data_IF_546014199474
#
_entry.id   IF_546014199474
#
_cell.length_a   1.000
_cell.length_b   1.000
_cell.length_c   1.000
_cell.angle_alpha   90.00
_cell.angle_beta   90.00
_cell.angle_gamma   90.00
#
_symmetry.space_group_name_H-M   'P 1'
#
loop_
_entity.id
_entity.type
_entity.pdbx_description
1 polymer ?
#
# COMPACT_ATOMS: atom_id res chain seq x y z
N UNK A 1 1.14 22.25 23.09
CA UNK A 1 2.48 22.01 23.17
C UNK A 1 3.44 23.76 23.73
N UNK A 2 3.39 24.92 22.93
CA UNK A 2 3.92 26.07 23.22
C UNK A 2 4.30 26.14 24.93
N UNK A 3 3.00 26.08 25.44
CA UNK A 3 2.49 26.41 27.51
C UNK A 3 3.55 25.51 27.82
N UNK A 4 3.91 23.98 27.27
CA UNK A 4 4.54 23.02 28.34
C UNK A 4 5.73 23.16 28.14
N UNK A 5 6.33 23.41 26.52
CA UNK A 5 7.81 23.09 26.36
C UNK A 5 8.37 24.90 25.57
N UNK A 6 9.62 25.65 26.35
CA UNK A 6 9.94 26.44 26.44
C UNK A 6 10.75 26.69 24.98
N UNK A 7 11.49 25.64 24.16
CA UNK A 7 11.73 25.19 22.72
C UNK A 7 10.82 25.24 21.76
N UNK A 8 9.91 25.80 21.89
CA UNK A 8 8.09 25.35 21.22
C UNK A 8 7.92 27.23 20.87
N UNK A 9 9.13 27.69 19.78
CA UNK A 9 8.32 29.10 19.31
C UNK A 9 7.67 28.88 18.03
N UNK A 10 6.65 29.77 17.87
CA UNK A 10 6.31 29.83 16.49
C UNK A 10 7.18 30.89 16.08
N UNK A 11 7.50 30.80 14.81
CA UNK A 11 8.66 31.36 14.40
C UNK A 11 8.07 31.97 12.47
N UNK A 12 7.30 32.33 12.27
CA UNK A 12 7.01 32.50 10.67
C UNK A 12 8.35 32.97 9.93
N UNK A 13 9.52 31.63 9.84
CA UNK A 13 10.30 31.51 8.59
C UNK A 13 10.04 31.74 7.31
N UNK A 14 10.63 33.12 6.78
CA UNK A 14 10.42 33.21 5.39
C UNK A 14 11.06 32.40 4.35
N UNK A 15 11.78 31.65 4.91
CA UNK A 15 13.05 30.91 3.81
C UNK A 15 12.61 30.30 2.67
N UNK A 16 12.91 30.91 1.66
CA UNK A 16 12.35 29.97 0.12
C UNK A 16 12.52 28.20 0.48
N UNK A 17 13.99 28.06 0.89
CA UNK A 17 14.31 27.16 0.75
C UNK A 17 13.65 25.79 1.71
N UNK A 18 13.12 26.45 2.74
CA UNK A 18 12.20 25.37 3.62
C UNK A 18 11.48 25.23 2.96
N UNK A 19 10.45 26.04 1.78
CA UNK A 19 8.96 25.76 1.44
C UNK A 19 9.00 25.33 0.58
N UNK A 20 10.62 25.62 -0.72
CA UNK A 20 10.81 24.55 -1.91
C UNK A 20 10.38 23.05 -1.18
N UNK A 21 11.45 22.69 -0.22
CA UNK A 21 11.15 21.58 0.38
C UNK A 21 10.06 20.61 0.69
N UNK A 22 9.50 21.63 1.68
CA UNK A 22 8.41 21.42 2.25
C UNK A 22 7.31 21.07 0.95
N UNK A 23 7.24 21.93 -0.33
CA UNK A 23 6.23 21.93 -1.22
C UNK A 23 6.69 20.94 -2.59
N UNK A 24 7.89 20.54 -2.76
CA UNK A 24 8.39 19.08 -3.63
C UNK A 24 7.69 18.04 -2.92
N UNK A 25 8.10 17.77 -1.06
CA UNK A 25 7.65 16.82 -0.61
C UNK A 25 6.57 16.72 -0.25
N UNK A 26 5.61 17.38 -0.21
CA UNK A 26 3.79 17.34 -0.18
C UNK A 26 3.48 17.14 -1.61
N UNK A 27 3.99 17.62 -2.58
CA UNK A 27 3.68 17.57 -3.71
C UNK A 27 3.72 15.90 -4.76
N UNK A 28 4.66 15.79 -3.79
CA UNK A 28 5.35 14.34 -4.51
C UNK A 28 4.46 13.06 -3.53
N UNK A 29 4.55 13.26 -2.43
CA UNK A 29 3.50 12.70 -1.69
C UNK A 29 1.78 11.96 -2.38
N UNK A 30 1.44 14.01 -2.43
CA UNK A 30 0.31 13.90 -3.54
C UNK A 30 -0.07 13.55 -4.96
N UNK A 31 1.06 13.24 -5.46
CA UNK A 31 0.82 12.69 -6.88
C UNK A 31 0.69 11.22 -6.48
N UNK A 32 1.45 10.29 -5.39
CA UNK A 32 1.65 9.12 -5.48
C UNK A 32 -0.22 8.92 -4.90
N UNK A 33 -0.61 9.61 -3.71
CA UNK A 33 -2.29 8.99 -3.43
C UNK A 33 -2.93 9.64 -4.57
N UNK A 34 -2.79 10.50 -5.07
CA UNK A 34 -3.77 10.47 -6.45
C UNK A 34 -3.44 9.46 -7.37
N UNK A 35 -2.03 9.05 -7.81
CA UNK A 35 -1.96 7.59 -8.70
C UNK A 35 -3.09 6.96 -7.88
N UNK A 36 -2.90 5.91 -6.83
CA UNK A 36 -3.46 4.76 -6.11
C UNK A 36 -4.80 5.10 -6.54
N UNK A 37 -5.15 6.29 -6.10
CA UNK A 37 -6.67 6.91 -6.37
C UNK A 37 -7.30 6.57 -7.23
N UNK A 38 -6.79 7.13 -8.01
CA UNK A 38 -7.11 7.37 -9.30
C UNK A 38 -6.95 5.42 -10.47
N UNK A 39 -6.00 4.55 -9.72
CA UNK A 39 -5.95 3.00 -10.23
C UNK A 39 -6.99 2.93 -9.29
N UNK A 40 -7.39 2.68 -8.25
CA UNK A 40 -8.61 2.01 -7.85
C UNK A 40 -9.82 2.31 -8.47
N UNK A 41 -10.02 3.99 -8.32
CA UNK A 41 -11.14 4.26 -8.79
C UNK A 41 -11.53 3.60 -10.36
N UNK A 42 -10.33 3.80 -11.11
CA UNK A 42 -10.29 3.66 -12.97
C UNK A 42 -10.54 2.46 -13.12
N UNK A 43 -9.89 1.08 -12.50
CA UNK A 43 -10.16 -0.02 -12.16
C UNK A 43 -12.02 -0.28 -11.58
N UNK A 44 -12.33 0.19 -10.83
CA UNK A 44 -13.89 0.07 -10.56
C UNK A 44 -14.40 0.31 -11.89
N UNK A 45 -14.27 1.53 -12.26
CA UNK A 45 -15.21 1.73 -13.41
C UNK A 45 -14.90 0.91 -14.53
N UNK A 46 -13.50 0.10 -14.54
CA UNK A 46 -13.61 -0.20 -15.59
C UNK A 46 -14.03 -2.04 -15.91
N UNK A 47 -13.97 -2.31 -14.45
CA UNK A 47 -15.07 -3.52 -14.33
C UNK A 47 -16.33 -3.26 -14.08
N UNK A 48 -17.09 -2.03 -14.07
CA UNK A 48 -18.41 -1.77 -14.11
C UNK A 48 -19.15 -2.13 -15.63
N UNK A 49 -18.07 -1.52 -16.53
CA UNK A 49 -18.26 -1.47 -17.84
C UNK A 49 -17.97 -2.42 -18.76
N UNK A 50 -17.20 -3.17 -18.65
CA UNK A 50 -16.51 -4.49 -18.86
C UNK A 50 -17.58 -5.94 -18.96
N UNK A 51 -18.02 -6.12 -17.26
CA UNK A 51 -18.52 -6.99 -16.70
C UNK A 51 -19.78 -6.64 -15.28
N UNK A 52 -20.04 -5.33 -15.20
CA UNK A 52 -20.99 -5.19 -14.58
C UNK A 52 -20.63 -4.97 -12.98
N UNK A 53 -22.29 -5.02 -12.67
CA UNK A 53 -22.00 -4.79 -11.23
C UNK A 53 -21.62 -5.59 -10.57
N UNK A 54 -21.72 -6.99 -10.80
CA UNK A 54 -21.86 -8.61 -9.66
C UNK A 54 -20.04 -8.22 -9.58
N UNK A 55 -18.86 -8.20 -10.78
CA UNK A 55 -17.88 -7.76 -10.59
C UNK A 55 -17.03 -6.67 -10.08
N UNK A 56 -18.01 -5.59 -10.35
CA UNK A 56 -17.55 -4.65 -8.90
C UNK A 56 -17.91 -4.60 -7.33
N UNK A 57 -19.27 -5.46 -7.22
CA UNK A 57 -19.02 -5.68 -5.89
C UNK A 57 -17.89 -7.05 -5.31
N UNK A 58 -17.69 -7.83 -6.24
CA UNK A 58 -16.69 -9.09 -5.60
C UNK A 58 -15.28 -8.09 -5.83
N UNK A 59 -14.85 -7.12 -6.53
CA UNK A 59 -13.70 -6.18 -6.45
C UNK A 59 -14.13 -5.65 -5.27
N UNK A 60 -15.21 -5.08 -4.92
CA UNK A 60 -15.19 -3.86 -3.51
C UNK A 60 -15.00 -5.34 -1.86
N UNK A 61 -15.32 -6.22 -2.20
CA UNK A 61 -15.37 -7.07 -0.74
C UNK A 61 -13.73 -7.74 -1.10
N UNK A 62 -12.95 -7.63 -1.89
CA UNK A 62 -11.58 -7.41 -1.98
C UNK A 62 -10.90 -6.65 -1.75
N UNK A 63 -11.18 -5.55 -2.17
CA UNK A 63 -10.52 -4.01 -1.54
C UNK A 63 -10.92 -4.03 0.22
N UNK A 64 -11.73 -5.03 0.66
CA UNK A 64 -12.00 -4.41 2.04
C UNK A 64 -11.03 -5.42 2.78
N UNK A 65 -10.80 -6.39 2.09
CA UNK A 65 -9.71 -7.65 2.76
C UNK A 65 -8.55 -7.20 2.76
N UNK A 66 -7.99 -6.41 1.38
CA UNK A 66 -6.98 -5.45 0.82
C UNK A 66 -6.24 -4.54 2.13
N UNK A 67 -7.10 -3.46 2.88
CA UNK A 67 -7.78 -2.77 3.94
C UNK A 67 -7.38 -3.29 4.93
N UNK A 68 -7.65 -4.44 5.46
CA UNK A 68 -7.57 -5.18 6.79
C UNK A 68 -6.12 -5.60 6.34
N UNK A 69 -5.77 -6.72 5.75
CA UNK A 69 -4.17 -6.63 5.32
C UNK A 69 -3.14 -5.70 6.06
N UNK A 70 -3.87 -5.06 4.84
CA UNK A 70 -2.95 -3.43 4.60
C UNK A 70 -2.73 -3.33 6.52
N UNK A 71 -3.75 -2.94 7.16
CA UNK A 71 -3.42 -2.54 8.28
C UNK A 71 -2.75 -3.18 9.36
N UNK A 72 -3.04 -4.95 9.26
CA UNK A 72 -2.57 -5.60 9.92
C UNK A 72 -0.68 -5.29 9.49
N UNK A 73 -0.20 -5.37 8.26
CA UNK A 73 1.07 -4.71 7.89
C UNK A 73 1.83 -3.99 8.62
N UNK A 74 0.78 -2.80 8.10
CA UNK A 74 1.17 -1.11 9.05
C UNK A 74 2.06 -1.10 10.41
N UNK A 75 0.52 -2.19 10.68
CA UNK A 75 0.66 -2.32 12.30
C UNK A 75 2.01 -2.93 12.69
N UNK A 76 2.71 -3.51 12.33
CA UNK A 76 4.04 -4.80 12.23
C UNK A 76 5.22 -3.94 12.04
N UNK A 77 5.07 -2.75 10.58
CA UNK A 77 6.01 -1.92 10.57
C UNK A 77 5.92 -0.61 11.55
N UNK A 78 5.13 -0.32 12.18
CA UNK A 78 5.26 0.80 12.59
C UNK A 78 6.26 1.49 13.88
N UNK A 79 6.56 -0.04 14.55
CA UNK A 79 7.11 0.24 15.62
C UNK A 79 8.27 0.26 15.18
N UNK A 80 9.11 -0.09 13.92
CA UNK A 80 10.23 -0.46 13.38
C UNK A 80 10.49 0.96 12.91
N UNK A 81 9.70 1.88 12.45
CA UNK A 81 9.79 3.29 11.90
C UNK A 81 10.79 4.16 12.30
N UNK A 82 10.61 4.51 13.87
CA UNK A 82 11.57 5.62 14.79
C UNK A 82 12.31 5.05 14.80
N UNK A 83 13.03 3.89 14.62
CA UNK A 83 14.66 3.17 15.06
C UNK A 83 15.11 3.15 14.35
N UNK A 84 14.40 3.12 12.60
CA UNK A 84 15.13 2.74 11.19
C UNK A 84 15.48 4.63 11.08
N UNK A 85 14.66 5.54 11.43
CA UNK A 85 15.11 6.63 10.94
C UNK A 85 15.96 7.31 12.26
N UNK A 86 16.48 6.70 13.18
CA UNK A 86 17.14 7.35 14.56
C UNK A 86 18.85 6.44 13.83
N UNK A 87 18.44 5.18 13.50
CA UNK A 87 20.07 4.56 13.08
C UNK A 87 20.48 5.06 11.81
N UNK A 88 19.72 5.64 11.27
CA UNK A 88 20.29 6.41 9.76
C UNK A 88 20.67 7.71 9.83
N UNK A 89 19.83 8.11 10.68
CA UNK A 89 20.52 9.69 11.17
C UNK A 89 22.02 9.82 11.74
N UNK A 90 21.98 8.77 12.68
CA UNK A 90 23.19 8.36 13.24
C UNK A 90 24.35 7.96 12.35
N UNK A 91 24.40 7.67 10.77
CA UNK A 91 25.50 7.28 10.35
C UNK A 91 24.95 5.21 10.43
N UNK A 92 24.42 4.77 11.26
CA UNK A 92 24.98 3.19 11.64
C UNK A 92 23.94 2.56 10.54
N UNK A 93 24.83 2.25 9.44
CA UNK A 93 23.85 1.69 8.43
C UNK A 93 23.75 0.23 8.45
N UNK A 94 24.48 -0.18 9.55
CA UNK A 94 24.91 -1.84 9.42
C UNK A 94 23.71 -2.18 10.60
N UNK A 95 23.16 -1.08 11.63
CA UNK A 95 22.11 -1.16 12.08
C UNK A 95 20.54 -1.08 12.08
N UNK A 96 20.57 -0.53 10.39
CA UNK A 96 19.85 -0.24 9.72
C UNK A 96 19.45 -1.37 9.31
N UNK A 97 20.32 -2.27 8.26
CA UNK A 97 20.04 -3.22 7.81
C UNK A 97 19.33 -3.97 8.82
N UNK A 98 20.20 -4.23 9.75
CA UNK A 98 19.55 -5.31 10.93
C UNK A 98 18.08 -5.11 11.28
N UNK A 99 17.51 -3.75 11.73
CA UNK A 99 16.56 -3.77 11.78
C UNK A 99 15.47 -3.77 10.19
N UNK A 100 15.79 -3.95 9.36
CA UNK A 100 15.22 -3.87 7.88
C UNK A 100 14.81 -5.64 8.01
N UNK A 101 16.25 -6.37 8.04
CA UNK A 101 16.10 -7.67 7.84
C UNK A 101 14.63 -8.17 8.94
N UNK A 102 14.93 -7.73 10.11
CA UNK A 102 13.98 -8.17 11.20
C UNK A 102 12.69 -7.77 11.37
N UNK A 103 12.58 -6.59 10.76
CA UNK A 103 10.91 -5.93 10.30
C UNK A 103 10.55 -6.99 9.26
N UNK A 104 11.53 -7.56 8.07
CA UNK A 104 10.93 -7.89 6.98
C UNK A 104 10.79 -9.64 7.63
N UNK A 105 11.41 -10.67 8.33
CA UNK A 105 11.49 -11.36 9.09
C UNK A 105 9.69 -11.82 9.66
N UNK A 106 9.39 -10.53 10.44
CA UNK A 106 8.21 -10.52 11.10
C UNK A 106 7.24 -10.39 10.70
N UNK A 107 7.10 -9.31 9.21
CA UNK A 107 6.16 -9.55 8.41
C UNK A 107 5.80 -11.13 7.62
N UNK A 108 7.68 -11.75 7.45
CA UNK A 108 6.72 -12.80 6.83
C UNK A 108 6.70 -13.52 7.51
N UNK A 109 6.92 -13.66 8.73
CA UNK A 109 5.82 -14.79 9.55
C UNK A 109 4.82 -14.93 9.87
N UNK A 110 4.62 -13.39 9.78
CA UNK A 110 2.85 -13.32 10.40
C UNK A 110 2.15 -12.95 9.30
N UNK A 111 2.66 -12.64 7.86
CA UNK A 111 2.00 -13.22 6.87
C UNK A 111 1.51 -14.62 6.19
N UNK A 112 2.61 -15.09 6.52
CA UNK A 112 2.15 -16.67 5.74
C UNK A 112 1.47 -17.48 7.00
N UNK A 113 1.50 -17.14 8.42
CA UNK A 113 0.56 -17.45 9.51
C UNK A 113 -0.77 -17.32 9.63
N UNK A 114 -1.29 -15.90 9.06
CA UNK A 114 -2.72 -15.25 8.40
C UNK A 114 -3.08 -15.46 7.25
N UNK A 115 -1.88 -15.37 6.13
CA UNK A 115 -2.45 -15.30 5.18
C UNK A 115 -2.30 -16.97 4.60
N UNK A 116 -1.95 -17.42 4.74
CA UNK A 116 -2.33 -18.76 4.42
C UNK A 116 -3.55 -19.67 4.77
N UNK A 117 -3.76 -19.65 6.10
CA UNK A 117 -5.17 -19.90 6.46
C UNK A 117 -6.30 -19.51 5.73
N UNK A 118 -6.30 -18.04 5.90
CA UNK A 118 -6.84 -17.44 5.40
C UNK A 118 -7.63 -18.00 4.15
N UNK A 119 -6.35 -17.91 2.74
CA UNK A 119 -6.58 -18.50 1.63
C UNK A 119 -7.50 -19.71 1.63
N UNK A 120 -6.89 -20.75 2.37
CA UNK A 120 -7.43 -22.09 2.39
C UNK A 120 -9.07 -22.54 2.67
N UNK A 121 -9.28 -21.40 3.47
CA UNK A 121 -10.71 -21.25 4.14
C UNK A 121 -11.14 -20.04 3.77
N UNK A 122 -10.90 -19.37 2.65
CA UNK A 122 -11.78 -18.36 2.56
C UNK A 122 -13.05 -18.58 1.86
N UNK A 123 -13.43 -19.63 1.42
CA UNK A 123 -14.85 -20.02 1.04
C UNK A 123 -15.92 -19.90 1.90
N UNK A 124 -15.57 -20.63 3.06
CA UNK A 124 -16.03 -20.63 4.58
C UNK A 124 -16.15 -19.30 5.08
N UNK A 125 -15.17 -18.43 5.07
CA UNK A 125 -14.97 -17.15 5.33
C UNK A 125 -16.17 -16.54 4.77
N UNK A 126 -16.26 -16.12 3.32
CA UNK A 126 -16.86 -15.59 2.32
C UNK A 126 -17.98 -16.28 2.72
N UNK A 127 -18.92 -17.49 2.88
CA UNK A 127 -20.23 -17.71 3.12
C UNK A 127 -20.26 -17.36 4.96
N UNK A 128 -19.53 -17.62 6.08
CA UNK A 128 -20.34 -16.76 6.93
C UNK A 128 -20.21 -15.28 7.17
N UNK A 129 -19.52 -14.31 6.06
CA UNK A 129 -19.30 -12.87 6.22
C UNK A 129 -20.73 -12.45 5.06
N UNK A 130 -20.96 -12.91 3.83
CA UNK A 130 -21.69 -12.56 3.05
C UNK A 130 -23.10 -13.29 3.02
N UNK A 131 -22.63 -14.60 3.49
CA UNK A 131 -23.49 -15.79 3.10
C UNK A 131 -24.05 -16.06 1.53
N UNK A 132 -24.27 -15.33 0.46
CA UNK A 132 -24.24 -15.69 -0.61
C UNK A 132 -23.16 -15.01 -1.65
N UNK A 133 -22.16 -15.54 -2.28
CA UNK A 133 -21.49 -14.78 -2.99
C UNK A 133 -21.40 -15.33 -4.51
N UNK A 134 -20.93 -14.17 -5.82
CA UNK A 134 -20.67 -15.22 -6.67
C UNK A 134 -19.20 -15.88 -6.71
N UNK A 135 -19.01 -16.63 -7.86
CA UNK A 135 -17.87 -17.51 -7.44
C UNK A 135 -16.52 -16.43 -8.34
N UNK A 136 -16.18 -15.47 -8.51
CA UNK A 136 -15.43 -14.19 -8.97
C UNK A 136 -15.15 -13.60 -7.76
N UNK A 137 -15.80 -13.97 -6.81
CA UNK A 137 -15.93 -13.07 -5.51
C UNK A 137 -14.48 -13.76 -4.62
N UNK A 138 -14.81 -15.08 -4.75
CA UNK A 138 -13.73 -16.35 -4.29
C UNK A 138 -12.41 -16.39 -5.14
N UNK A 139 -12.63 -15.64 -6.19
CA UNK A 139 -11.27 -15.97 -6.90
C UNK A 139 -10.70 -14.66 -6.43
N UNK A 140 -10.82 -13.33 -6.58
CA UNK A 140 -10.88 -11.62 -6.12
C UNK A 140 -10.07 -11.76 -5.19
N UNK A 141 -10.98 -12.61 -4.01
CA UNK A 141 -10.28 -12.59 -2.61
C UNK A 141 -9.42 -13.10 -2.47
N UNK A 142 -8.89 -14.42 -2.89
CA UNK A 142 -7.70 -15.12 -2.64
C UNK A 142 -6.73 -14.23 -3.33
N UNK A 143 -6.42 -14.35 -4.27
CA UNK A 143 -5.89 -13.08 -5.54
C UNK A 143 -5.53 -11.82 -4.52
N UNK A 144 -6.39 -11.49 -4.16
CA UNK A 144 -6.18 -10.19 -2.69
C UNK A 144 -4.98 -10.24 -1.98
N UNK A 145 -5.18 -11.70 -0.99
CA UNK A 145 -4.24 -11.61 -0.08
C UNK A 145 -3.21 -12.22 -0.72
N UNK A 146 -3.07 -13.07 -1.81
CA UNK A 146 -1.75 -13.59 -2.26
C UNK A 146 -0.65 -11.72 -2.66
N UNK A 147 -1.40 -11.31 -3.17
CA UNK A 147 -0.72 -9.83 -3.97
C UNK A 147 -0.48 -9.00 -2.67
N UNK A 148 -1.62 -8.83 -1.81
CA UNK A 148 -1.26 -8.13 -0.18
C UNK A 148 0.27 -9.02 0.09
N UNK A 149 0.24 -10.28 0.09
CA UNK A 149 0.89 -10.70 0.88
C UNK A 149 2.56 -10.42 0.22
N UNK A 150 3.20 -10.52 -1.11
CA UNK A 150 3.94 -9.73 -2.12
C UNK A 150 4.20 -8.56 -1.41
N UNK A 151 3.24 -7.39 -1.93
CA UNK A 151 3.54 -5.93 -1.82
C UNK A 151 3.80 -6.19 0.13
N UNK A 152 3.50 -6.64 0.76
CA UNK A 152 4.28 -6.38 2.03
C UNK A 152 5.58 -6.41 1.96
N UNK A 153 6.22 -6.94 1.98
CA UNK A 153 7.99 -6.75 1.69
C UNK A 153 8.35 -5.46 0.88
N UNK A 154 7.81 -4.77 0.12
CA UNK A 154 7.73 -3.18 -0.10
C UNK A 154 7.73 -2.17 0.77
N UNK A 155 7.05 -2.64 2.11
CA UNK A 155 6.14 -1.50 3.26
C UNK A 155 7.91 -1.28 3.78
N UNK A 156 8.95 -2.11 4.42
CA UNK A 156 10.30 -1.56 5.11
C UNK A 156 10.99 -0.84 3.91
N UNK A 157 11.25 -0.61 2.43
CA UNK A 157 11.88 -0.02 1.63
C UNK A 157 11.41 1.51 2.02
N UNK A 158 10.04 1.38 1.76
CA UNK A 158 9.29 2.78 1.72
C UNK A 158 10.05 3.38 2.99
N UNK A 159 9.94 3.07 4.05
CA UNK A 159 9.83 3.68 5.17
C UNK A 159 11.94 4.12 5.24
N UNK A 160 12.43 3.16 4.37
CA UNK A 160 14.32 3.74 4.85
C UNK A 160 14.02 4.58 3.61
N UNK A 161 13.52 4.94 2.43
CA UNK A 161 13.55 5.81 1.26
C UNK A 161 13.06 7.54 1.23
N UNK A 162 12.07 7.28 2.49
CA UNK A 162 11.41 8.15 3.00
C UNK A 162 12.44 8.82 4.89
N UNK A 163 13.03 7.80 5.32
CA UNK A 163 13.99 8.32 6.05
C UNK A 163 15.57 9.32 5.53
N UNK A 164 15.69 8.76 4.09
CA UNK A 164 16.68 9.23 3.48
C UNK A 164 16.72 10.18 2.81
N UNK A 165 15.40 10.70 2.47
CA UNK A 165 14.63 11.79 1.51
C UNK A 165 14.47 12.03 0.19
N UNK A 166 15.00 10.92 -0.27
CA UNK A 166 14.88 10.02 -1.63
C UNK A 166 13.45 10.19 -2.10
N UNK A 167 12.53 10.57 -1.53
CA UNK A 167 11.28 10.73 -2.20
C UNK A 167 11.09 10.20 -3.20
N UNK A 168 11.47 11.61 -3.87
CA UNK A 168 11.41 11.58 -5.11
C UNK A 168 11.24 10.02 -6.44
N UNK A 169 12.77 10.02 -5.85
CA UNK A 169 13.17 8.77 -6.50
C UNK A 169 12.46 7.56 -6.26
N UNK A 170 11.72 7.88 -5.14
CA UNK A 170 11.34 6.03 -4.61
C UNK A 170 9.58 5.94 -5.87
N UNK A 171 9.02 7.83 -5.51
CA UNK A 171 7.58 7.80 -5.75
C UNK A 171 7.20 7.95 -7.29
N UNK A 172 8.53 8.45 -7.72
CA UNK A 172 8.58 8.59 -9.53
C UNK A 172 8.05 7.06 -10.40
N UNK A 173 9.19 6.44 -9.98
CA UNK A 173 9.00 4.44 -11.04
C UNK A 173 7.41 3.67 -9.99
N UNK A 174 7.52 4.03 -8.99
CA UNK A 174 6.60 3.41 -8.38
C UNK A 174 5.14 3.36 -8.63
N UNK A 175 4.85 5.16 -8.71
CA UNK A 175 4.04 5.69 -9.03
C UNK A 175 3.60 5.61 -10.19
N UNK A 176 4.53 5.88 -11.15
CA UNK A 176 4.28 5.63 -12.49
C UNK A 176 3.84 4.06 -13.25
N UNK A 177 4.30 3.48 -12.50
CA UNK A 177 4.19 1.91 -12.76
C UNK A 177 2.55 1.58 -12.20
N UNK A 178 2.08 2.45 -11.30
CA UNK A 178 0.56 2.13 -10.75
C UNK A 178 -0.19 2.61 -11.94
N UNK A 179 -0.12 4.01 -12.69
CA UNK A 179 -0.89 4.59 -13.10
C UNK A 179 -1.11 4.14 -14.52
N UNK A 180 0.44 2.98 -15.18
CA UNK A 180 0.13 2.32 -16.09
C UNK A 180 -0.72 1.45 -15.93
N UNK A 181 -0.52 0.38 -14.78
CA UNK A 181 -1.70 -0.46 -14.72
C UNK A 181 -3.20 -0.02 -15.32
N UNK A 182 -3.55 0.80 -14.94
CA UNK A 182 -5.14 1.48 -15.53
C UNK A 182 -5.11 0.98 -17.22
N UNK A 183 -4.50 1.57 -17.83
CA UNK A 183 -4.30 1.71 -19.45
C UNK A 183 -4.25 0.53 -19.61
N UNK A 184 -3.38 -0.36 -19.16
CA UNK A 184 -2.82 -2.09 -19.50
C UNK A 184 -4.26 -2.43 -19.04
N UNK A 185 -4.97 -2.43 -17.87
CA UNK A 185 -6.19 -3.85 -17.58
C UNK A 185 -7.20 -2.93 -18.51
N UNK A 186 -7.08 -1.72 -19.19
CA UNK A 186 -8.30 -1.12 -19.95
C UNK A 186 -7.73 -2.11 -21.59
N UNK A 187 -6.58 -2.44 -21.68
CA UNK A 187 -6.11 -3.27 -23.25
C UNK A 187 -6.83 -4.50 -22.91
N UNK A 188 -6.45 -5.28 -21.77
CA UNK A 188 -6.46 -6.62 -21.70
C UNK A 188 -7.85 -7.17 -21.80
N UNK A 189 -8.81 -6.12 -21.09
CA UNK A 189 -10.19 -6.22 -20.77
C UNK A 189 -11.07 -6.10 -22.43
N UNK A 190 -10.61 -5.23 -22.98
CA UNK A 190 -10.31 -5.24 -24.85
C UNK A 190 -10.45 -6.32 -25.57
N UNK A 191 -9.45 -6.90 -25.31
CA UNK A 191 -9.12 -7.90 -25.66
C UNK A 191 -10.09 -9.53 -25.15
N UNK A 192 -10.60 -9.19 -24.27
CA UNK A 192 -11.40 -9.85 -23.25
C UNK A 192 -11.07 -11.14 -22.91
N UNK A 193 -9.73 -10.45 -21.93
CA UNK A 193 -9.26 -10.99 -20.92
C UNK A 193 -10.51 -11.07 -19.57
N UNK A 194 -10.61 -12.07 -18.82
CA UNK A 194 -11.00 -12.53 -17.78
C UNK A 194 -11.23 -11.39 -16.73
N UNK A 195 -11.77 -10.73 -15.84
CA UNK A 195 -11.57 -9.68 -14.68
C UNK A 195 -11.43 -9.95 -13.98
N UNK A 196 -10.42 -11.46 -13.38
CA UNK A 196 -9.28 -11.38 -12.11
C UNK A 196 -8.02 -10.91 -13.09
N UNK A 197 -7.77 -10.89 -14.12
CA UNK A 197 -6.60 -10.22 -14.78
C UNK A 197 -5.84 -9.06 -14.02
N UNK A 198 -6.70 -8.15 -13.33
CA UNK A 198 -6.37 -6.95 -12.84
C UNK A 198 -5.70 -7.06 -11.54
N UNK A 199 -5.32 -8.31 -10.78
CA UNK A 199 -4.22 -8.96 -9.99
C UNK A 199 -3.25 -9.70 -10.32
#
# INVERSE_FOLDING_TARGET
>A
AVRKYSCCHYVLSRDRSIYSQLLSFSGWYTFGTMANTGMNQGNTILLNIYFGPIANAAFAVASQIQNAFNSLCNSMVLPFRPAMIKAYAEGNHRYVCRLFYANNKVICFFMILTGFPIISEMDVILNLWLGTYDSSTLIFARLTVVSVMLIAFHNPISIIMHAIGKVMQYHLPVETTILLCCPITWILFHYGLPSYVLY
#
